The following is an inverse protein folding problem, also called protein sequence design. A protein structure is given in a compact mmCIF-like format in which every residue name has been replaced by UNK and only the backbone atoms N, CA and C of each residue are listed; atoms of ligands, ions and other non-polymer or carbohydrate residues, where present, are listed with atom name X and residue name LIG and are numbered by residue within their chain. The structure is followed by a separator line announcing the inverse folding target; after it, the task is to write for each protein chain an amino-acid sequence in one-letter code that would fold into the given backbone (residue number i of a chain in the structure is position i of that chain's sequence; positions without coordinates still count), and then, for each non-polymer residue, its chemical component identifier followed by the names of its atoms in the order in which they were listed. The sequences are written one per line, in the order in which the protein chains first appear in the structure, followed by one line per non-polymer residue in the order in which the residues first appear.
data_IF_888001750130
#
_entry.id   IF_888001750130
#
_cell.length_a   1.000
_cell.length_b   1.000
_cell.length_c   1.000
_cell.angle_alpha   90.00
_cell.angle_beta   90.00
_cell.angle_gamma   90.00
#
_symmetry.space_group_name_H-M   'P 1'
#
loop_
_entity.id
_entity.type
_entity.pdbx_description
1 polymer ?
#
# COMPACT_ATOMS: atom_id res chain seq x y z
N UNK A 1 -15.07 -58.30 -19.51
CA UNK A 1 -14.72 -57.17 -17.98
C UNK A 1 -14.17 -56.17 -17.95
N UNK A 2 -14.66 -54.91 -18.55
CA UNK A 2 -13.92 -53.85 -18.31
C UNK A 2 -14.08 -53.20 -17.45
N UNK A 3 -13.32 -52.82 -15.86
CA UNK A 3 -13.78 -52.09 -14.41
C UNK A 3 -13.48 -50.75 -15.21
N UNK A 4 -14.28 -49.55 -15.39
CA UNK A 4 -14.07 -47.91 -15.13
C UNK A 4 -13.98 -47.70 -13.79
N UNK A 5 -12.56 -47.11 -13.40
CA UNK A 5 -12.44 -46.34 -12.53
C UNK A 5 -12.82 -45.45 -12.49
N UNK A 6 -13.74 -44.88 -11.56
CA UNK A 6 -14.10 -43.61 -11.58
C UNK A 6 -13.01 -42.35 -10.48
N UNK A 7 -12.90 -41.63 -11.28
CA UNK A 7 -12.48 -40.30 -11.15
C UNK A 7 -12.99 -40.10 -10.06
N UNK A 8 -12.50 -39.56 -8.63
CA UNK A 8 -12.78 -38.60 -7.59
C UNK A 8 -13.31 -37.14 -8.29
N UNK A 9 -14.15 -36.58 -8.26
CA UNK A 9 -13.80 -35.23 -8.47
C UNK A 9 -12.83 -33.84 -7.31
N UNK A 10 -12.11 -33.49 -7.86
CA UNK A 10 -11.14 -32.96 -7.18
C UNK A 10 -11.76 -31.56 -6.17
N UNK A 11 -11.81 -31.68 -4.96
CA UNK A 11 -12.37 -30.55 -4.20
C UNK A 11 -11.39 -29.34 -4.24
N UNK A 12 -10.89 -29.58 -5.10
CA UNK A 12 -10.01 -27.75 -5.23
C UNK A 12 -10.61 -26.26 -5.68
N UNK A 13 -11.65 -25.94 -6.37
CA UNK A 13 -12.36 -25.35 -6.84
C UNK A 13 -13.03 -24.70 -6.35
N UNK A 14 -13.80 -24.23 -4.97
CA UNK A 14 -14.39 -24.23 -4.07
C UNK A 14 -13.79 -23.23 -2.57
N UNK A 15 -12.65 -23.78 -2.66
CA UNK A 15 -11.62 -23.08 -1.73
C UNK A 15 -11.43 -21.68 -2.18
N UNK A 16 -11.10 -21.63 -3.28
CA UNK A 16 -9.92 -20.51 -3.85
C UNK A 16 -10.80 -19.09 -3.84
N UNK A 17 -12.39 -19.38 -3.85
CA UNK A 17 -13.41 -17.78 -4.15
C UNK A 17 -13.42 -16.91 -2.59
N UNK A 18 -12.69 -17.49 -1.87
CA UNK A 18 -12.61 -17.03 -0.41
C UNK A 18 -11.44 -16.54 -0.07
N UNK A 19 -10.34 -16.98 0.07
CA UNK A 19 -8.98 -16.57 0.03
C UNK A 19 -8.82 -15.25 -0.62
N UNK A 20 -9.26 -15.16 -1.67
CA UNK A 20 -9.23 -13.91 -2.64
C UNK A 20 -9.18 -12.77 -1.71
N UNK A 21 -10.40 -12.56 -1.12
CA UNK A 21 -10.61 -11.03 -0.34
C UNK A 21 -9.38 -10.91 0.56
N UNK A 22 -8.56 -11.59 1.36
CA UNK A 22 -7.82 -11.28 2.53
C UNK A 22 -6.50 -11.10 1.33
N UNK A 23 -6.44 -11.53 0.44
CA UNK A 23 -5.07 -11.40 -0.79
C UNK A 23 -5.07 -9.76 -1.47
N UNK A 24 -6.36 -9.67 -1.80
CA UNK A 24 -6.53 -7.97 -2.45
C UNK A 24 -6.01 -7.17 -1.08
N UNK A 25 -6.20 -7.16 0.04
CA UNK A 25 -5.15 -6.23 0.66
C UNK A 25 -3.73 -6.52 0.49
N UNK A 26 -3.20 -7.44 0.80
CA UNK A 26 -2.01 -8.14 0.53
C UNK A 26 -1.09 -7.70 -0.67
N UNK A 27 -1.84 -7.95 -1.81
CA UNK A 27 -1.25 -7.33 -2.86
C UNK A 27 -1.13 -5.85 -3.35
N UNK A 28 -2.56 -5.13 -2.41
CA UNK A 28 -1.67 -3.56 -2.01
C UNK A 28 -1.25 -3.02 -1.53
N UNK A 29 -0.67 -3.37 -0.60
CA UNK A 29 0.47 -3.87 0.31
C UNK A 29 1.69 -3.75 -0.17
N UNK A 30 2.03 -4.84 -0.50
CA UNK A 30 3.48 -5.50 -1.66
C UNK A 30 3.85 -4.72 -2.14
N UNK A 31 2.72 -3.88 -3.37
CA UNK A 31 3.42 -2.52 -4.78
C UNK A 31 4.05 -1.86 -3.75
N UNK A 32 4.18 -1.13 -2.28
CA UNK A 32 4.77 0.04 -2.39
C UNK A 32 6.04 -0.13 -2.06
N UNK A 33 6.74 -1.24 -1.20
CA UNK A 33 7.51 -1.12 -0.51
C UNK A 33 9.08 -1.67 -1.09
N UNK A 34 9.05 -2.26 -2.35
CA UNK A 34 10.00 -2.97 -2.88
C UNK A 34 10.16 -2.61 -4.75
N UNK A 35 9.48 -1.67 -4.48
CA UNK A 35 10.23 -0.86 -6.35
C UNK A 35 11.17 -0.23 -6.18
N UNK A 36 11.75 0.28 -4.92
CA UNK A 36 12.76 1.52 -4.85
C UNK A 36 14.12 0.73 -4.86
N UNK A 37 14.18 -0.52 -5.43
CA UNK A 37 15.43 -1.36 -5.58
C UNK A 37 16.33 -1.26 -7.35
N UNK A 38 14.84 -0.65 -7.88
CA UNK A 38 15.39 -0.59 -9.44
C UNK A 38 14.53 0.11 -10.53
N UNK A 39 14.24 1.57 -9.91
CA UNK A 39 14.17 2.27 -10.61
C UNK A 39 15.14 3.13 -10.88
N UNK A 40 15.73 3.29 -12.29
CA UNK A 40 16.24 4.12 -12.43
C UNK A 40 15.92 5.41 -12.87
N UNK A 41 16.40 6.20 -11.63
CA UNK A 41 15.86 7.43 -11.17
C UNK A 41 15.87 8.44 -12.50
N UNK A 42 14.19 8.81 -12.81
CA UNK A 42 13.49 9.36 -13.60
C UNK A 42 14.66 10.43 -14.01
N UNK A 43 14.83 10.89 -14.99
CA UNK A 43 15.50 12.08 -15.27
C UNK A 43 14.74 13.11 -14.81
N UNK A 44 15.36 14.21 -14.20
CA UNK A 44 14.38 15.30 -13.40
C UNK A 44 13.99 16.07 -14.77
N UNK A 45 12.73 15.87 -15.10
CA UNK A 45 11.64 16.81 -15.90
C UNK A 45 10.66 17.20 -14.58
N UNK A 46 10.58 18.80 -14.56
CA UNK A 46 9.73 18.94 -13.39
C UNK A 46 8.75 18.69 -14.10
N UNK A 47 7.87 17.77 -12.51
CA UNK A 47 6.39 17.81 -13.09
C UNK A 47 5.97 19.00 -13.12
N UNK A 48 5.02 19.33 -14.32
CA UNK A 48 3.75 20.17 -14.49
C UNK A 48 2.64 19.76 -13.68
N UNK A 49 2.59 20.61 -12.72
CA UNK A 49 1.76 20.49 -12.03
C UNK A 49 0.32 21.50 -12.07
N UNK A 50 -0.33 20.61 -13.13
CA UNK A 50 -1.62 21.27 -13.24
C UNK A 50 -2.63 21.81 -12.73
N UNK A 51 -3.01 23.60 -12.70
CA UNK A 51 -3.44 24.53 -11.67
C UNK A 51 -5.39 24.22 -12.32
N UNK A 52 -5.49 22.64 -13.28
CA UNK A 52 -6.75 23.21 -13.52
C UNK A 52 -7.68 23.04 -12.95
N UNK A 53 -8.80 23.18 -12.92
CA UNK A 53 -10.38 23.06 -12.36
C UNK A 53 -10.74 21.51 -12.13
N UNK A 54 -11.42 21.13 -10.98
CA UNK A 54 -12.12 19.80 -10.46
C UNK A 54 -12.55 18.77 -11.41
N UNK A 55 -13.24 19.46 -12.51
CA UNK A 55 -13.78 19.38 -13.59
C UNK A 55 -13.07 18.52 -14.55
N UNK A 56 -11.77 18.72 -14.64
CA UNK A 56 -11.11 18.03 -16.08
C UNK A 56 -10.96 16.97 -15.70
N UNK A 57 -10.80 16.24 -16.76
CA UNK A 57 -10.24 14.09 -17.17
C UNK A 57 -8.89 13.91 -16.71
N UNK A 58 -8.91 13.07 -15.80
CA UNK A 58 -8.02 12.59 -15.15
C UNK A 58 -7.73 13.09 -13.88
N UNK A 59 -8.53 14.16 -13.30
CA UNK A 59 -8.65 14.45 -11.89
C UNK A 59 -9.13 13.37 -10.91
N UNK A 60 -8.02 13.02 -9.83
CA UNK A 60 -8.63 11.87 -8.73
C UNK A 60 -9.79 12.55 -7.70
N UNK A 61 -10.76 11.85 -7.07
CA UNK A 61 -11.14 12.63 -5.72
C UNK A 61 -10.84 11.25 -5.04
N UNK A 62 -9.51 11.20 -4.13
CA UNK A 62 -8.86 10.14 -3.76
C UNK A 62 -9.59 10.47 -1.94
N UNK A 63 -9.29 9.60 -1.92
CA UNK A 63 -9.85 9.64 0.30
C UNK A 63 -9.34 10.77 1.14
N UNK A 64 -9.91 12.01 1.11
CA UNK A 64 -9.37 12.45 2.25
C UNK A 64 -10.05 13.25 3.11
N UNK A 65 -9.46 13.59 4.00
CA UNK A 65 -10.18 14.18 5.65
C UNK A 65 -9.00 15.13 5.89
N UNK A 66 -9.70 16.21 6.54
CA UNK A 66 -9.38 17.16 7.92
C UNK A 66 -9.90 16.32 9.47
N UNK A 67 -8.79 15.91 10.17
CA UNK A 67 -8.99 16.84 11.72
C UNK A 67 -8.80 17.80 12.52
N UNK A 68 -9.78 17.80 13.20
CA UNK A 68 -9.28 19.47 13.73
C UNK A 68 -9.63 19.09 15.46
N UNK A 69 -8.05 20.06 15.94
CA UNK A 69 -8.72 20.41 17.50
C UNK A 69 -9.01 21.84 18.30
N UNK A 70 -10.60 21.83 18.52
CA UNK A 70 -10.76 23.42 18.50
C UNK A 70 -10.42 24.36 19.24
N UNK A 71 -9.91 23.69 20.48
CA UNK A 71 -8.97 23.60 21.95
C UNK A 71 -7.64 24.91 21.37
N UNK A 72 -6.69 24.44 20.34
CA UNK A 72 -5.85 24.18 19.57
C UNK A 72 -5.47 25.49 18.28
N UNK A 73 -6.78 24.97 17.65
CA UNK A 73 -7.35 25.50 16.21
C UNK A 73 -5.99 24.67 15.07
N UNK A 74 -5.34 23.66 16.24
CA UNK A 74 -4.79 22.69 15.07
C UNK A 74 -5.62 22.09 14.00
N UNK A 75 -4.87 22.08 12.24
CA UNK A 75 -5.34 21.37 11.46
C UNK A 75 -4.37 20.10 11.08
N UNK A 76 -5.27 19.06 11.05
CA UNK A 76 -4.16 17.87 10.48
C UNK A 76 -4.76 17.01 9.13
N UNK A 77 -4.36 17.29 7.77
CA UNK A 77 -5.27 16.50 6.88
C UNK A 77 -4.81 15.42 7.28
N UNK A 78 -5.66 14.07 6.39
CA UNK A 78 -4.85 13.29 5.74
C UNK A 78 -5.72 12.96 4.68
N UNK A 79 -4.53 12.08 4.11
CA UNK A 79 -4.74 11.78 2.00
C UNK A 79 -4.53 9.98 2.75
N UNK A 80 -5.49 9.42 2.19
CA UNK A 80 -5.75 7.77 2.03
C UNK A 80 -4.53 7.71 0.62
N UNK A 81 -3.47 7.33 0.84
CA UNK A 81 -2.47 7.21 -0.25
C UNK A 81 -2.92 5.89 -1.45
N UNK A 82 -2.36 5.67 -2.85
CA UNK A 82 -2.30 4.19 -3.69
C UNK A 82 -1.12 4.33 -3.85
N UNK A 83 -0.46 3.38 -3.86
CA UNK A 83 1.16 3.47 -4.22
C UNK A 83 1.39 3.51 -5.58
N UNK A 84 0.57 3.33 -6.78
CA UNK A 84 1.06 3.05 -8.08
C UNK A 84 -0.64 4.27 -8.55
N UNK A 85 -0.34 4.49 -9.67
CA UNK A 85 -1.23 5.42 -9.89
C UNK A 85 -1.24 5.61 -11.75
N UNK A 86 -1.73 6.42 -12.78
CA UNK A 86 -1.72 6.80 -14.22
C UNK A 86 -0.94 7.81 -14.43
N UNK A 87 -0.83 7.56 -15.66
CA UNK A 87 -0.20 8.93 -15.79
C UNK A 87 -0.68 10.15 -16.21
N UNK A 88 -2.07 9.78 -16.71
CA UNK A 88 -2.63 11.20 -16.73
C UNK A 88 -3.53 11.48 -14.52
N UNK A 89 -2.69 10.44 -13.63
CA UNK A 89 -3.32 10.77 -12.46
C UNK A 89 -3.16 12.23 -12.46
N UNK A 90 -4.22 13.18 -11.89
CA UNK A 90 -4.02 14.69 -11.44
C UNK A 90 -4.71 14.81 -9.97
N UNK A 91 -4.51 15.57 -9.20
CA UNK A 91 -4.46 15.97 -7.49
C UNK A 91 -5.62 17.15 -7.87
N UNK A 92 -6.48 17.20 -7.38
CA UNK A 92 -7.10 18.40 -7.02
C UNK A 92 -6.76 19.43 -6.08
N UNK A 93 -6.89 20.63 -6.79
CA UNK A 93 -6.22 21.72 -6.65
C UNK A 93 -6.35 21.80 -4.66
N UNK A 94 -7.32 21.38 -4.17
CA UNK A 94 -7.38 21.53 -2.76
C UNK A 94 -6.58 20.26 -2.16
N UNK A 95 -6.06 19.83 -2.24
CA UNK A 95 -5.81 18.88 -2.23
C UNK A 95 -3.81 19.15 -2.02
N UNK A 96 -3.81 19.67 -3.29
CA UNK A 96 -2.33 20.14 -3.51
C UNK A 96 -2.26 21.90 -2.72
N UNK A 97 -2.77 22.48 -2.47
CA UNK A 97 -3.24 23.67 -1.54
C UNK A 97 -2.96 23.28 0.15
N UNK A 98 -3.33 22.39 0.35
CA UNK A 98 -4.00 21.77 1.88
C UNK A 98 -2.16 21.03 2.26
N UNK A 99 -1.94 20.60 1.32
CA UNK A 99 -0.22 20.01 1.35
C UNK A 99 0.92 21.22 1.27
N UNK A 100 0.72 22.40 -0.08
CA UNK A 100 1.73 23.24 0.33
C UNK A 100 1.19 24.40 1.37
N UNK A 101 0.30 24.64 2.74
CA UNK A 101 0.12 25.07 2.76
C UNK A 101 -0.24 24.56 4.19
N UNK A 102 0.73 23.50 5.01
CA UNK A 102 0.99 22.53 5.97
C UNK A 102 2.46 22.79 6.62
N UNK A 103 2.59 22.80 7.24
CA UNK A 103 4.24 23.04 8.08
C UNK A 103 4.91 21.97 7.87
N UNK A 104 4.23 20.70 7.56
CA UNK A 104 5.15 19.39 7.35
C UNK A 104 4.28 18.74 6.30
N UNK A 105 4.67 17.58 5.85
CA UNK A 105 4.12 16.56 5.57
C UNK A 105 4.40 14.81 6.07
N UNK A 106 4.02 14.20 5.92
CA UNK A 106 3.87 13.06 7.41
C UNK A 106 3.64 12.22 5.95
N UNK A 107 4.61 10.94 5.38
CA UNK A 107 4.18 9.67 4.73
C UNK A 107 4.75 8.53 5.77
N UNK A 108 4.39 7.40 5.62
CA UNK A 108 4.76 6.29 6.15
C UNK A 108 6.49 6.22 6.14
N UNK A 109 6.74 6.35 4.97
CA UNK A 109 8.56 6.64 4.35
C UNK A 109 8.53 7.84 3.50
N UNK A 110 9.73 8.43 3.46
CA UNK A 110 9.79 9.31 2.48
C UNK A 110 11.09 8.24 1.53
N UNK A 111 10.07 7.85 0.49
CA UNK A 111 10.08 7.06 -0.91
C UNK A 111 11.43 8.11 -1.87
N UNK A 112 11.44 8.51 -1.87
CA UNK A 112 12.40 9.43 -2.88
C UNK A 112 13.79 10.00 -2.02
N UNK A 113 13.43 10.18 -0.99
CA UNK A 113 14.98 10.27 0.08
C UNK A 113 15.50 8.64 -0.14
N UNK A 114 14.82 7.74 0.28
CA UNK A 114 15.05 6.59 0.58
C UNK A 114 16.10 5.76 -1.04
N UNK A 115 15.15 6.08 -1.87
CA UNK A 115 15.80 5.95 -3.90
C UNK A 115 17.25 6.48 -3.63
N UNK A 116 17.43 7.19 -3.18
CA UNK A 116 18.73 7.46 -3.05
C UNK A 116 19.47 7.87 -2.40
N UNK A 117 19.28 6.88 -1.21
CA UNK A 117 20.22 6.45 0.15
C UNK A 117 20.73 5.22 -0.13
N UNK A 118 21.77 4.74 -1.14
CA UNK A 118 21.67 3.45 -1.31
C UNK A 118 22.99 3.06 -0.04
N UNK A 119 23.15 3.76 1.36
CA UNK A 119 23.58 2.81 2.47
C UNK A 119 22.57 2.56 3.25
N UNK A 120 21.81 3.31 3.38
CA UNK A 120 20.19 2.45 3.92
C UNK A 120 19.41 1.67 3.16
N UNK A 121 19.33 1.74 1.72
CA UNK A 121 19.06 0.70 0.92
C UNK A 121 19.52 -0.85 1.39
N UNK A 122 20.93 -0.71 1.45
CA UNK A 122 21.60 -2.20 1.77
C UNK A 122 21.18 -2.05 2.97
N UNK A 123 21.21 -1.93 4.04
CA UNK A 123 21.01 -1.78 5.07
C UNK A 123 19.29 -2.38 5.62
N UNK A 124 18.63 -1.78 4.98
CA UNK A 124 17.48 -2.61 4.64
C UNK A 124 17.40 -3.63 4.50
N UNK A 125 17.75 -3.82 3.34
CA UNK A 125 17.61 -5.28 2.06
C UNK A 125 18.16 -6.54 3.39
N UNK A 126 18.96 -6.31 4.12
CA UNK A 126 19.51 -7.32 5.15
C UNK A 126 18.64 -8.35 5.73
N UNK A 127 17.24 -7.67 6.08
CA UNK A 127 16.28 -7.97 6.65
C UNK A 127 15.79 -8.55 6.22
N UNK A 128 15.36 -8.80 4.57
CA UNK A 128 14.61 -9.86 3.88
C UNK A 128 15.94 -10.94 2.75
N UNK A 129 17.01 -11.01 3.22
CA UNK A 129 17.65 -12.47 3.44
C UNK A 129 17.28 -13.42 4.17
N UNK A 130 17.12 -14.62 3.55
CA UNK A 130 17.11 -15.63 4.19
C UNK A 130 18.76 -16.20 5.23
N UNK A 131 18.63 -16.78 6.37
CA UNK A 131 19.62 -16.92 6.71
C UNK A 131 19.54 -18.77 7.32
N UNK A 132 20.10 -19.49 7.09
CA UNK A 132 20.47 -21.05 7.61
C UNK A 132 19.41 -21.68 6.45
N UNK A 133 19.07 -21.24 5.66
CA UNK A 133 18.11 -21.32 4.89
C UNK A 133 18.24 -21.19 2.96
N UNK A 134 17.79 -21.60 2.01
CA UNK A 134 17.35 -21.06 1.02
C UNK A 134 15.82 -20.84 0.47
N UNK A 135 15.57 -20.09 -0.53
CA UNK A 135 13.97 -20.18 -0.40
C UNK A 135 13.61 -21.14 -1.35
N UNK A 136 14.61 -21.99 -2.18
CA UNK A 136 13.88 -23.67 -2.92
C UNK A 136 14.02 -24.44 -1.21
N UNK A 137 14.39 -24.52 -0.50
CA UNK A 137 14.03 -25.45 0.71
C UNK A 137 12.83 -25.08 1.42
N UNK A 138 12.38 -23.84 1.11
CA UNK A 138 11.51 -23.26 2.42
C UNK A 138 10.12 -23.61 0.99
N UNK A 139 9.96 -23.07 -0.14
CA UNK A 139 9.42 -23.44 -1.30
C UNK A 139 8.97 -24.87 -1.38
N UNK A 140 10.00 -25.77 -1.46
CA UNK A 140 9.87 -27.01 -1.50
C UNK A 140 9.65 -27.63 -3.40
N UNK A 141 8.58 -28.09 -3.03
CA UNK A 141 7.99 -29.19 -4.55
C UNK A 141 7.63 -27.87 -5.43
N UNK A 142 7.20 -26.92 -5.16
CA UNK A 142 6.93 -25.86 -6.19
C UNK A 142 7.57 -24.59 -6.43
N UNK A 143 9.23 -25.40 -6.01
CA UNK A 143 9.94 -24.02 -6.41
C UNK A 143 10.40 -23.96 -8.01
N UNK A 144 10.64 -25.16 -8.47
CA UNK A 144 10.65 -25.06 -9.90
C UNK A 144 9.63 -24.22 -10.97
N UNK A 145 8.50 -24.97 -10.54
CA UNK A 145 7.59 -24.31 -11.29
C UNK A 145 7.47 -22.79 -10.93
N UNK A 146 7.47 -22.23 -9.77
CA UNK A 146 7.67 -21.05 -9.37
C UNK A 146 8.60 -19.83 -9.73
N UNK A 147 9.79 -20.52 -10.43
CA UNK A 147 10.73 -19.83 -10.52
C UNK A 147 10.64 -19.96 -12.62
N UNK A 148 10.16 -21.33 -12.89
CA UNK A 148 9.54 -21.25 -14.39
C UNK A 148 8.51 -19.80 -14.60
N UNK A 149 7.90 -19.66 -13.82
CA UNK A 149 7.13 -18.14 -13.73
C UNK A 149 7.42 -17.55 -13.71
N UNK A 150 8.49 -17.22 -12.84
CA UNK A 150 8.66 -15.83 -13.09
C UNK A 150 9.73 -15.34 -14.20
N UNK A 151 10.54 -16.84 -14.47
CA UNK A 151 11.47 -16.95 -15.87
C UNK A 151 10.64 -16.49 -17.18
N UNK A 152 9.53 -16.59 -17.53
CA UNK A 152 8.75 -16.68 -17.99
C UNK A 152 7.86 -15.21 -18.18
N UNK A 153 7.94 -14.52 -16.82
CA UNK A 153 7.55 -13.02 -17.08
C UNK A 153 8.53 -12.29 -16.86
N UNK A 154 9.66 -12.37 -16.96
CA UNK A 154 10.90 -11.78 -16.92
C UNK A 154 10.69 -11.01 -15.23
N UNK A 155 10.79 -11.51 -14.12
CA UNK A 155 11.08 -11.04 -13.26
C UNK A 155 11.70 -12.10 -12.22
N UNK A 156 12.44 -12.49 -12.75
CA UNK A 156 13.14 -13.36 -11.95
C UNK A 156 14.45 -12.86 -12.12
N UNK A 157 15.40 -13.01 -10.64
CA UNK A 157 17.08 -12.43 -10.34
C UNK A 157 17.40 -13.59 -9.46
N UNK A 158 18.41 -13.48 -10.02
CA UNK A 158 19.60 -14.64 -9.29
C UNK A 158 19.32 -14.78 -7.88
N UNK A 159 19.38 -13.44 -7.47
CA UNK A 159 19.66 -12.89 -5.81
C UNK A 159 18.47 -13.65 -5.13
N UNK A 160 16.89 -13.92 -6.04
CA UNK A 160 15.79 -14.13 -5.15
C UNK A 160 16.37 -15.60 -4.37
N UNK A 161 16.59 -16.35 -4.70
CA UNK A 161 17.07 -17.76 -4.14
C UNK A 161 17.76 -17.57 -2.72
N UNK A 162 18.41 -16.40 -1.79
CA UNK A 162 18.64 -15.99 -1.11
C UNK A 162 17.74 -15.09 -0.44
N UNK A 163 16.73 -15.17 -1.08
CA UNK A 163 15.82 -13.81 -0.83
C UNK A 163 14.55 -14.14 0.23
N UNK A 164 14.00 -13.76 1.16
CA UNK A 164 12.39 -14.46 2.00
C UNK A 164 11.38 -14.39 0.87
N UNK A 165 10.72 -15.59 0.82
CA UNK A 165 9.19 -15.60 0.03
C UNK A 165 8.40 -14.23 -0.55
N UNK A 166 8.33 -13.47 0.88
CA UNK A 166 7.15 -12.63 0.41
C UNK A 166 8.45 -11.44 -0.52
N UNK A 167 9.60 -11.35 -0.58
CA UNK A 167 10.52 -10.35 -1.64
C UNK A 167 9.82 -11.12 -2.74
N UNK A 168 10.03 -12.09 -3.15
CA UNK A 168 9.53 -12.54 -4.40
C UNK A 168 7.84 -12.15 -4.62
N UNK A 169 7.07 -12.22 -3.65
CA UNK A 169 5.88 -11.75 -4.10
C UNK A 169 5.62 -10.56 -4.21
N UNK A 170 6.47 -9.70 -3.47
CA UNK A 170 6.56 -7.87 -4.13
C UNK A 170 6.77 -8.28 -5.75
N UNK A 171 8.11 -8.76 -6.04
CA UNK A 171 8.22 -8.59 -6.96
C UNK A 171 7.17 -9.28 -8.16
N UNK A 172 6.41 -10.46 -7.95
CA UNK A 172 5.38 -10.96 -8.89
C UNK A 172 4.11 -9.37 -8.48
N UNK A 173 3.94 -8.63 -7.47
CA UNK A 173 2.85 -7.24 -7.58
C UNK A 173 3.36 -6.51 -8.71
N UNK A 174 4.70 -6.00 -8.63
CA UNK A 174 4.97 -5.02 -9.95
C UNK A 174 4.60 -5.68 -11.04
N UNK A 175 4.63 -7.21 -11.70
CA UNK A 175 3.79 -7.73 -13.00
C UNK A 175 2.09 -7.28 -12.96
N UNK A 176 1.54 -7.46 -11.80
CA UNK A 176 0.08 -6.79 -11.53
C UNK A 176 -0.39 -5.57 -11.42
N UNK A 177 1.07 -4.78 -11.19
CA UNK A 177 0.80 -3.34 -11.63
C UNK A 177 0.87 -2.49 -13.02
N UNK A 178 1.91 -3.45 -13.49
CA UNK A 178 1.92 -3.02 -15.10
C UNK A 178 0.95 -3.74 -15.61
N UNK A 179 0.73 -4.81 -15.72
CA UNK A 179 -0.63 -5.15 -16.37
C UNK A 179 -1.36 -5.01 -16.08
N UNK A 180 -1.90 -3.90 -14.76
CA UNK A 180 -3.20 -3.24 -14.75
C UNK A 180 -3.10 -1.93 -15.33
N UNK A 181 -2.04 -1.69 -16.16
CA UNK A 181 -1.76 -0.29 -16.36
C UNK A 181 -1.26 0.38 -15.60
N UNK A 182 -0.80 0.55 -14.21
CA UNK A 182 -0.17 1.10 -13.26
C UNK A 182 0.90 1.48 -13.20
N UNK A 183 1.27 2.74 -12.85
CA UNK A 183 2.66 2.11 -12.88
C UNK A 183 3.47 3.77 -11.41
N UNK A 184 3.79 2.71 -10.40
CA UNK A 184 4.38 3.57 -9.37
C UNK A 184 5.29 4.86 -9.49
N UNK A 185 5.55 5.39 -10.24
CA UNK A 185 6.08 6.59 -10.62
C UNK A 185 4.77 7.80 -10.53
N UNK A 186 3.76 7.16 -10.47
CA UNK A 186 2.81 7.85 -10.77
C UNK A 186 1.79 7.53 -8.64
N UNK A 187 2.35 7.24 -8.24
CA UNK A 187 1.90 6.87 -6.85
C UNK A 187 1.88 7.72 -6.88
N UNK A 188 0.90 7.83 -5.26
CA UNK A 188 0.87 9.06 -4.29
C UNK A 188 2.24 9.89 -3.73
N UNK A 189 2.87 8.55 -3.25
CA UNK A 189 3.79 8.84 -2.25
C UNK A 189 4.74 9.77 -3.46
N UNK A 190 5.25 8.60 -4.57
CA UNK A 190 5.87 9.48 -5.39
C UNK A 190 5.70 10.87 -5.96
N UNK A 191 4.46 11.30 -6.20
CA UNK A 191 4.18 12.66 -6.81
C UNK A 191 4.15 13.68 -5.70
N UNK A 192 3.58 13.18 -4.66
CA UNK A 192 3.55 13.90 -3.11
C UNK A 192 4.62 14.70 -2.58
N UNK A 193 5.36 13.25 -2.71
CA UNK A 193 6.80 13.53 -2.17
C UNK A 193 7.94 14.36 -2.90
N UNK A 194 7.91 14.23 -4.17
CA UNK A 194 8.45 14.64 -5.26
C UNK A 194 7.84 15.93 -4.99
N UNK A 195 6.61 16.79 -4.75
CA UNK A 195 6.36 18.03 -4.73
C UNK A 195 7.48 18.64 -3.32
N UNK A 196 6.73 17.58 -2.54
CA UNK A 196 7.21 18.54 -1.16
C UNK A 196 9.03 18.29 -1.09
N UNK A 197 9.20 17.93 -1.51
CA UNK A 197 11.12 18.09 -1.79
C UNK A 197 11.16 19.11 -2.83
N UNK A 198 10.69 19.46 -3.60
CA UNK A 198 10.60 20.60 -4.91
C UNK A 198 10.35 21.78 -3.99
N UNK A 199 9.33 21.56 -3.19
CA UNK A 199 8.79 22.87 -2.99
C UNK A 199 9.54 23.28 -1.01
N UNK A 200 10.61 22.26 -0.44
CA UNK A 200 11.28 22.12 0.29
C UNK A 200 10.22 22.23 1.75
N UNK A 201 9.05 21.88 1.22
CA UNK A 201 8.43 21.47 2.81
C UNK A 201 9.01 20.42 3.61
N UNK A 202 8.94 20.70 4.97
CA UNK A 202 10.00 19.79 5.89
C UNK A 202 8.64 18.33 5.78
N UNK A 203 9.52 17.39 5.76
CA UNK A 203 9.07 15.71 5.83
C UNK A 203 9.17 15.31 7.01
N UNK A 204 8.55 14.24 7.49
CA UNK A 204 8.49 14.10 8.75
C UNK A 204 8.22 12.27 8.36
N UNK A 205 9.07 11.49 8.64
CA UNK A 205 8.60 9.70 8.75
C UNK A 205 7.56 9.62 9.89
N UNK A 206 6.77 8.77 9.70
CA UNK A 206 5.99 8.24 10.95
C UNK A 206 6.83 6.89 10.94
N UNK A 207 6.76 6.08 10.18
CA UNK A 207 7.88 4.90 10.68
C UNK A 207 9.76 4.92 9.81
N UNK A 208 9.46 5.09 8.68
CA UNK A 208 10.62 5.42 7.86
C UNK A 208 11.14 3.57 7.55
N UNK A 209 12.24 3.85 6.50
CA UNK A 209 12.38 2.60 5.59
C UNK A 209 13.04 1.95 6.46
N UNK A 210 13.85 1.83 7.31
CA UNK A 210 14.44 0.51 8.22
C UNK A 210 12.98 -0.50 8.90
N UNK A 211 12.28 0.73 9.39
CA UNK A 211 11.65 0.10 10.17
C UNK A 211 9.87 -0.92 9.36
N UNK A 212 10.17 -0.63 8.35
CA UNK A 212 9.05 -1.35 6.93
C UNK A 212 9.87 -2.79 6.95
N UNK A 213 11.25 -2.44 6.11
CA UNK A 213 11.79 -3.83 5.66
C UNK A 213 12.06 -4.88 7.16
N UNK A 214 12.02 -4.30 8.29
CA UNK A 214 12.54 -5.21 9.24
C UNK A 214 10.82 -5.86 9.81
N UNK A 215 9.93 -5.39 9.68
CA UNK A 215 8.30 -5.79 9.81
C UNK A 215 7.94 -6.70 8.71
N UNK A 216 8.68 -6.68 7.32
CA UNK A 216 8.49 -7.48 6.44
C UNK A 216 9.33 -8.66 6.12
N UNK A 217 10.57 -8.22 7.19
CA UNK A 217 11.56 -9.57 7.24
C UNK A 217 10.74 -10.51 8.26
N UNK A 218 10.06 -10.04 9.03
CA UNK A 218 9.51 -10.95 10.46
C UNK A 218 8.52 -11.36 9.93
N UNK A 219 7.53 -10.95 9.13
CA UNK A 219 6.15 -11.62 8.04
C UNK A 219 6.65 -13.38 8.73
N UNK A 220 5.34 -14.09 9.18
CA UNK A 220 5.27 -15.58 9.58
C UNK A 220 5.39 -16.59 8.38
N UNK A 221 6.48 -17.12 8.16
CA UNK A 221 6.99 -18.04 7.32
C UNK A 221 5.96 -18.31 6.38
N UNK A 222 4.86 -18.95 7.00
CA UNK A 222 3.39 -19.52 6.58
C UNK A 222 2.66 -18.66 5.55
N UNK A 223 2.59 -17.68 6.26
CA UNK A 223 1.72 -15.99 5.47
C UNK A 223 2.65 -16.15 4.11
N UNK A 224 3.86 -15.63 3.97
CA UNK A 224 4.84 -15.33 3.30
C UNK A 224 4.76 -16.62 2.23
N UNK A 225 4.79 -17.75 2.38
CA UNK A 225 4.65 -18.72 1.05
C UNK A 225 3.39 -19.15 1.11
N UNK A 226 2.09 -19.02 1.70
CA UNK A 226 1.17 -18.70 1.18
C UNK A 226 0.65 -17.44 -0.01
N UNK A 227 1.34 -16.29 0.35
CA UNK A 227 1.48 -15.27 -0.48
C UNK A 227 1.87 -15.38 -1.70
N UNK A 228 3.22 -15.82 -1.54
CA UNK A 228 3.75 -16.41 -2.93
C UNK A 228 3.23 -17.13 -3.77
N UNK A 229 2.67 -18.13 -2.98
CA UNK A 229 1.40 -19.01 -3.77
C UNK A 229 0.83 -18.67 -4.80
N UNK A 230 -0.23 -17.37 -4.27
CA UNK A 230 -1.35 -16.98 -4.98
C UNK A 230 -0.51 -15.98 -6.09
N UNK A 231 0.81 -15.81 -5.85
CA UNK A 231 1.50 -14.84 -7.17
C UNK A 231 2.05 -15.90 -8.23
N UNK A 232 1.88 -17.06 -8.32
CA UNK A 232 2.24 -17.91 -9.44
C UNK A 232 0.81 -18.58 -9.83
N UNK A 233 1.08 -18.30 -11.51
CA UNK A 233 -0.25 -18.70 -12.36
C UNK A 233 -0.81 -17.36 -12.89
N UNK A 234 -1.22 -17.69 -14.40
CA UNK A 234 -1.69 -16.67 -15.18
C UNK A 234 -3.42 -16.36 -14.40
N UNK A 235 -3.91 -17.41 -14.22
CA UNK A 235 -5.32 -17.26 -13.47
C UNK A 235 -5.11 -16.30 -12.29
N UNK A 236 -3.99 -16.70 -11.42
CA UNK A 236 -3.93 -16.14 -9.94
C UNK A 236 -3.48 -14.18 -10.35
N UNK A 237 -2.08 -14.04 -11.22
CA UNK A 237 -2.10 -12.45 -11.51
C UNK A 237 -3.42 -12.06 -12.31
N UNK A 238 -4.32 -12.73 -12.85
CA UNK A 238 -5.26 -11.75 -13.73
C UNK A 238 -6.27 -11.56 -13.07
N UNK A 239 -6.31 -12.20 -11.81
CA UNK A 239 -7.13 -12.08 -10.48
C UNK A 239 -6.97 -10.81 -9.96
N UNK A 240 -5.69 -11.11 -9.74
CA UNK A 240 -5.17 -9.39 -8.58
C UNK A 240 -5.06 -8.72 -9.63
N UNK A 241 -4.72 -8.84 -11.25
CA UNK A 241 -5.18 -7.71 -11.64
C UNK A 241 -6.65 -6.46 -12.21
N UNK A 242 -7.44 -7.61 -11.67
CA UNK A 242 -9.06 -6.96 -12.05
C UNK A 242 -9.12 -6.66 -10.43
N UNK A 243 -8.39 -7.23 -9.52
CA UNK A 243 -8.50 -6.53 -8.34
C UNK A 243 -7.91 -4.89 -7.91
N UNK A 244 -6.86 -4.86 -8.15
CA UNK A 244 -6.22 -3.67 -8.59
C UNK A 244 -6.22 -2.51 -9.54
N UNK A 245 -7.21 -3.38 -10.83
CA UNK A 245 -8.33 -1.74 -11.45
C UNK A 245 -9.35 -1.32 -10.56
N UNK A 246 -10.00 -2.52 -9.89
CA UNK A 246 -10.87 -2.08 -9.14
C UNK A 246 -10.62 -1.06 -8.01
N UNK A 247 -9.70 -1.51 -7.06
CA UNK A 247 -9.27 -1.06 -6.20
C UNK A 247 -8.69 0.51 -6.27
N UNK A 248 -8.06 0.66 -7.71
CA UNK A 248 -7.65 1.70 -8.25
C UNK A 248 -8.77 3.07 -8.63
N UNK A 249 -9.86 2.38 -9.24
CA UNK A 249 -11.16 3.24 -9.96
C UNK A 249 -12.37 3.32 -8.24
N UNK A 250 -12.12 2.62 -7.54
CA UNK A 250 -12.97 3.28 -6.09
C UNK A 250 -11.76 3.95 -5.25
N UNK A 251 -10.65 4.03 -5.00
CA UNK A 251 -9.47 5.35 -4.77
C UNK A 251 -9.60 6.62 -5.34
N UNK A 252 -9.69 6.19 -6.72
CA UNK A 252 -9.91 7.13 -7.51
C UNK A 252 -11.52 8.46 -7.27
N UNK A 253 -12.38 7.73 -6.87
CA UNK A 253 -13.71 8.47 -6.61
C UNK A 253 -14.18 8.10 -5.04
N UNK A 254 -12.93 8.04 -4.44
CA UNK A 254 -13.53 8.06 -3.00
C UNK A 254 -14.39 7.31 -2.53
N UNK A 255 -14.54 5.73 -3.20
CA UNK A 255 -15.77 4.68 -2.96
C UNK A 255 -15.48 4.55 -1.33
N UNK A 256 -15.99 4.64 -0.54
CA UNK A 256 -16.11 4.45 1.29
C UNK A 256 -16.56 3.17 1.40
N UNK A 257 -17.79 2.84 -0.08
CA UNK A 257 -18.69 1.52 0.17
C UNK A 257 -17.16 0.45 0.19
N UNK A 258 -16.79 0.46 -1.04
CA UNK A 258 -16.07 -0.29 -1.47
C UNK A 258 -15.17 -0.58 -0.37
N UNK A 259 -13.75 0.20 -0.22
CA UNK A 259 -13.22 0.18 1.43
C UNK A 259 -13.49 -0.51 2.49
N UNK A 260 -14.80 0.00 2.89
CA UNK A 260 -15.66 -0.93 4.21
C UNK A 260 -15.23 -2.24 4.10
N UNK A 261 -16.18 -2.53 3.02
CA UNK A 261 -16.15 -3.97 2.68
C UNK A 261 -14.69 -4.99 2.43
N UNK A 262 -13.59 -4.12 2.43
CA UNK A 262 -12.21 -4.85 2.07
C UNK A 262 -11.63 -4.96 3.48
N UNK A 263 -12.00 -4.44 4.34
CA UNK A 263 -11.74 -4.35 6.17
C UNK A 263 -12.19 -5.63 6.92
N UNK A 264 -12.46 -6.31 6.14
CA UNK A 264 -13.27 -7.80 6.90
C UNK A 264 -12.45 -8.81 7.01
N UNK A 265 -11.06 -8.61 7.49
CA UNK A 265 -10.62 -9.89 7.95
C UNK A 265 -10.71 -11.19 9.10
N UNK A 266 -10.96 -12.43 7.76
CA UNK A 266 -11.53 -13.49 8.07
C UNK A 266 -10.08 -14.53 7.98
N UNK A 267 -9.82 -14.87 9.30
CA UNK A 267 -9.01 -15.93 9.27
C UNK A 267 -9.47 -17.32 9.17
N UNK A 268 -10.60 -17.86 9.14
CA UNK A 268 -11.31 -19.24 8.92
C UNK A 268 -11.04 -19.58 7.45
N UNK A 269 -10.08 -19.30 6.44
CA UNK A 269 -10.60 -19.96 5.82
C UNK A 269 -8.24 -19.95 4.97
N UNK A 270 -7.79 -19.68 5.95
CA UNK A 270 -6.27 -19.33 6.14
C UNK A 270 -5.67 -20.91 6.53
N UNK A 271 -4.97 -21.52 5.88
CA UNK A 271 -4.10 -22.55 6.36
C UNK A 271 -3.54 -22.45 7.83
N UNK A 272 -2.70 -21.21 8.56
CA UNK A 272 -2.25 -21.24 9.93
C UNK A 272 -3.13 -19.63 10.23
N UNK A 273 -4.30 -20.11 11.26
CA UNK A 273 -4.80 -18.65 11.53
C UNK A 273 -4.45 -17.56 12.62
N UNK A 274 -3.17 -18.12 13.83
CA UNK A 274 -2.48 -17.59 14.32
C UNK A 274 -1.49 -16.49 13.87
N UNK A 275 -1.03 -17.21 12.54
CA UNK A 275 0.19 -16.76 11.45
C UNK A 275 -0.06 -15.93 10.95
N UNK A 276 -1.63 -15.48 10.58
CA UNK A 276 -2.27 -14.13 9.54
C UNK A 276 -2.83 -13.22 10.64
N UNK A 277 -3.10 -13.75 11.86
CA UNK A 277 -3.32 -13.08 13.19
C UNK A 277 -2.12 -11.78 13.07
N UNK A 278 -1.43 -12.55 13.35
CA UNK A 278 0.27 -11.49 13.59
C UNK A 278 0.78 -10.87 12.75
N UNK A 279 0.00 -11.35 11.53
CA UNK A 279 0.54 -10.52 10.41
C UNK A 279 -0.28 -9.27 10.58
N UNK A 280 -1.73 -9.34 10.56
CA UNK A 280 -2.74 -8.33 10.65
C UNK A 280 -2.32 -7.55 11.90
N UNK A 281 -2.01 -7.70 12.69
CA UNK A 281 -1.35 -7.18 14.18
C UNK A 281 -0.41 -6.28 13.37
N UNK A 282 0.49 -7.00 12.97
CA UNK A 282 1.92 -6.12 12.30
C UNK A 282 1.58 -5.45 11.20
N UNK A 283 0.55 -5.47 10.70
CA UNK A 283 0.47 -4.96 9.29
C UNK A 283 -0.27 -3.79 9.70
N UNK A 284 -1.20 -3.54 10.66
CA UNK A 284 -2.17 -2.87 10.80
C UNK A 284 -2.33 -2.46 12.11
N UNK A 285 -2.37 -3.57 12.96
CA UNK A 285 -2.96 -2.34 13.97
C UNK A 285 -1.71 -2.27 15.09
N UNK A 286 -0.38 -2.32 15.07
CA UNK A 286 0.76 -1.50 15.95
C UNK A 286 0.82 -0.36 14.31
N UNK A 287 0.65 -0.33 13.66
CA UNK A 287 1.06 0.54 12.89
C UNK A 287 -0.06 1.97 13.10
N UNK A 288 -1.30 1.22 12.65
CA UNK A 288 -2.26 2.70 13.12
C UNK A 288 -2.30 3.18 14.11
N UNK A 289 -1.98 2.75 15.59
CA UNK A 289 -1.50 3.09 16.70
C UNK A 289 -1.05 4.63 16.79
N UNK A 290 0.02 4.04 16.01
CA UNK A 290 1.41 4.61 16.14
C UNK A 290 1.13 6.46 15.21
N UNK A 291 0.47 5.58 13.90
CA UNK A 291 -0.22 6.52 13.35
C UNK A 291 -1.02 7.64 13.65
N UNK A 292 -2.11 7.24 14.60
CA UNK A 292 -2.99 8.06 15.87
C UNK A 292 -2.11 8.71 16.68
N UNK A 293 -1.46 8.36 17.35
CA UNK A 293 0.03 9.04 18.35
C UNK A 293 0.33 10.25 17.47
N UNK A 294 0.88 9.93 16.64
CA UNK A 294 1.62 11.08 15.75
C UNK A 294 1.10 12.05 15.11
N UNK A 295 -0.77 11.83 14.70
CA UNK A 295 -1.79 12.87 14.78
C UNK A 295 -2.15 13.59 15.76
N UNK A 296 -2.17 12.69 16.74
CA UNK A 296 -3.06 13.12 18.22
C UNK A 296 -1.57 14.11 18.96
N UNK A 297 -0.44 13.85 18.96
CA UNK A 297 0.39 14.28 19.43
C UNK A 297 0.85 15.64 18.86
N UNK A 298 0.85 15.71 17.51
CA UNK A 298 0.50 17.25 16.63
C UNK A 298 -0.54 17.85 16.52
N UNK A 299 -1.97 17.35 16.67
CA UNK A 299 -2.72 18.39 17.19
C UNK A 299 -2.74 18.79 18.30
N UNK A 300 -2.11 17.87 19.31
CA UNK A 300 -2.18 18.94 20.74
C UNK A 300 -1.07 20.23 20.90
N UNK A 301 -0.10 19.92 19.50
CA UNK A 301 0.87 21.16 19.57
C UNK A 301 0.72 22.65 18.65
N UNK A 302 -0.84 22.24 18.42
CA UNK A 302 -0.94 23.59 17.55
C UNK A 302 -0.64 23.09 16.17
N UNK A 303 -0.24 22.19 15.41
CA UNK A 303 0.07 22.17 14.36
C UNK A 303 -0.56 22.15 13.46
N UNK A 304 -0.62 22.43 12.09
CA UNK A 304 -0.85 22.51 10.82
C UNK A 304 -0.25 21.44 10.37
N UNK A 305 -0.76 20.56 9.39
CA UNK A 305 0.24 19.20 8.78
C UNK A 305 -0.55 18.63 7.88
N UNK A 306 0.23 17.54 7.00
CA UNK A 306 -0.59 16.78 5.99
C UNK A 306 0.18 15.57 6.43
N UNK A 307 -1.00 14.41 6.73
CA UNK A 307 -0.48 12.89 6.70
C UNK A 307 -0.77 12.30 5.45
N UNK A 308 -0.02 11.48 4.79
CA UNK A 308 -0.56 10.83 3.73
C UNK A 308 0.06 9.51 3.90
N UNK A 309 -0.86 8.29 4.20
CA UNK A 309 -0.40 6.71 4.59
C UNK A 309 -1.35 5.94 3.55
N UNK A 310 -1.19 4.91 3.45
CA UNK A 310 -1.84 3.80 2.84
C UNK A 310 -3.25 3.75 3.18
N UNK A 311 -4.45 4.23 2.10
CA UNK A 311 -6.16 3.92 2.41
C UNK A 311 -6.28 3.27 3.28
N UNK A 312 -5.97 1.90 3.24
CA UNK A 312 -6.25 1.15 3.83
C UNK A 312 -6.01 1.14 5.84
N UNK A 313 -5.35 1.92 6.11
CA UNK A 313 -5.20 2.37 7.46
C UNK A 313 -6.05 2.98 8.22
N UNK A 314 -6.83 3.74 6.85
CA UNK A 314 -8.15 5.02 7.60
C UNK A 314 -9.49 3.78 7.61
N UNK A 315 -9.32 2.55 7.20
CA UNK A 315 -10.41 1.37 7.02
C UNK A 315 -10.26 -0.08 7.56
N UNK A 316 -8.92 -0.17 7.40
CA UNK A 316 -8.93 -1.66 8.58
C UNK A 316 -8.94 -1.37 10.03
N UNK A 317 -9.61 -2.26 10.70
CA UNK A 317 -9.99 -1.80 12.09
C UNK A 317 -9.03 -2.81 12.71
N UNK A 318 -8.00 -1.79 14.01
CA UNK A 318 -8.89 -0.74 14.35
C UNK A 318 -8.28 0.84 13.69
N UNK A 319 -9.11 1.21 13.25
CA UNK A 319 -8.33 1.75 11.84
C UNK A 319 -7.94 3.37 12.61
N UNK A 320 -7.19 4.32 11.85
CA UNK A 320 -6.57 5.17 12.56
C UNK A 320 -8.03 6.55 12.85
N UNK A 321 -9.07 6.18 11.89
CA UNK A 321 -10.18 7.01 12.23
C UNK A 321 -10.98 6.44 13.40
N UNK A 322 -10.94 5.35 14.01
CA UNK A 322 -11.85 4.85 15.09
C UNK A 322 -10.98 5.55 15.92
N UNK A 323 -9.61 5.10 16.15
CA UNK A 323 -8.37 5.72 16.94
C UNK A 323 -8.42 7.10 17.52
N UNK A 324 -8.66 7.93 16.33
CA UNK A 324 -9.27 9.34 16.85
C UNK A 324 -9.79 9.79 17.31
N UNK A 325 -11.29 9.13 16.92
CA UNK A 325 -12.89 9.26 17.91
C UNK A 325 -12.64 8.65 18.42
N UNK A 326 -12.04 7.91 19.13
CA UNK A 326 -12.13 7.54 20.36
C UNK A 326 -11.01 8.30 21.52
N UNK A 327 -10.12 9.16 20.93
CA UNK A 327 -9.14 10.31 21.28
C UNK A 327 -10.65 11.78 21.74
N UNK A 328 -11.65 11.81 21.03
CA UNK A 328 -12.29 12.83 20.86
C UNK A 328 -12.07 14.09 19.78
N UNK A 329 -11.47 13.57 18.67
CA UNK A 329 -11.35 14.55 17.56
C UNK A 329 -12.54 13.94 16.73
N UNK A 330 -13.18 14.64 16.00
CA UNK A 330 -13.55 14.84 14.72
C UNK A 330 -13.16 15.03 13.51
N UNK A 331 -13.59 13.74 13.02
CA UNK A 331 -12.73 13.79 11.42
C UNK A 331 -13.68 13.92 10.30
N UNK A 332 -13.55 14.50 9.53
CA UNK A 332 -14.00 14.85 8.61
C UNK A 332 -13.81 15.10 6.66
N UNK A 333 -15.27 14.24 5.97
CA UNK A 333 -14.57 13.83 4.65
C UNK A 333 -14.34 15.17 3.74
N UNK A 334 -13.72 15.43 2.82
CA UNK A 334 -13.31 16.05 2.03
C UNK A 334 -13.50 16.37 0.71
N UNK A 335 -14.78 16.10 0.10
CA UNK A 335 -15.09 15.22 -1.47
C UNK A 335 -15.11 16.88 -2.56
N UNK A 336 -14.35 18.18 -2.08
CA UNK A 336 -14.49 18.66 -2.94
C UNK A 336 -14.45 20.28 -2.36
N UNK A 337 -14.56 21.47 -3.57
CA UNK A 337 -14.43 23.22 -3.07
C UNK A 337 -16.00 23.55 -4.03
N UNK A 338 -16.45 24.19 -3.23
CA UNK A 338 -17.69 24.93 -3.76
C UNK A 338 -16.47 26.33 -4.03
N UNK A 339 -17.13 27.01 -5.09
CA UNK A 339 -16.52 28.48 -5.40
C UNK A 339 -17.34 29.27 -4.57
N UNK A 340 -16.52 29.47 -3.63
CA UNK A 340 -16.97 30.88 -2.54
C UNK A 340 -16.51 30.63 -1.06
N UNK A 341 -16.90 29.22 -0.50
CA UNK A 341 -16.60 28.78 0.60
C UNK A 341 -15.79 28.03 1.30
N UNK A 342 -14.69 28.16 0.71
CA UNK A 342 -13.74 27.29 1.34
C UNK A 342 -13.56 25.55 1.03
N UNK A 343 -12.57 25.24 1.99
CA UNK A 343 -13.03 23.80 1.65
C UNK A 343 -14.14 23.40 2.60
N UNK A 344 -15.31 22.51 1.76
CA UNK A 344 -16.59 22.22 2.18
C UNK A 344 -16.18 20.27 2.86
N UNK A 345 -16.97 20.49 3.82
CA UNK A 345 -16.64 19.15 5.02
C UNK A 345 -18.15 18.19 3.88
N UNK A 346 -18.21 17.03 3.33
CA UNK A 346 -19.26 16.60 3.03
C UNK A 346 -19.69 15.48 4.18
#
# INVERSE_FOLDING_TARGET
MRTRQRRAPTATAGLWSKTMKLLKIVAAVLSAVMLCGCATAPKNQPLEVSTAPIAEKGCVTSPFWVVEDESTGAQIFLLGSMHAGKADTQYPEYVLEALRNSSWVAPEMDTVAFAGDFILQQKCVKYLVLSGTTAKELIGSAYDETVDYFRKNGIWQDAMDSMVPFYWASAASSLVVDKAGLDTSYGTENVLLTLAHQEGIKIREIEGGEAQYRMMGSIPMSVQLETLAQCVGDDNINAQVRDTEELFEAWSRFDDDYFSKLTVFDTAEVTNPSDWQEYYDMMYTDRQQKMADFITDSLSKGELGFVFVGTMHYYAEPSVMTLLEQEGYTVTAIRGISAGDGLIAA
#
